data_IF_092842560668
#
_entry.id   IF_092842560668
#
_cell.length_a   1.000
_cell.length_b   1.000
_cell.length_c   1.000
_cell.angle_alpha   90.00
_cell.angle_beta   90.00
_cell.angle_gamma   90.00
#
_symmetry.space_group_name_H-M   'P 1'
#
loop_
_entity.id
_entity.type
_entity.pdbx_description
1 polymer ?
#
# COMPACT_ATOMS: atom_id res chain seq x y z
N UNK A 1 26.89 14.16 6.55
CA UNK A 1 28.33 13.39 6.90
C UNK A 1 27.90 12.11 6.89
N UNK A 2 27.05 11.63 8.45
CA UNK A 2 26.38 10.49 8.46
C UNK A 2 26.03 9.41 7.18
N UNK A 3 25.67 10.25 6.46
CA UNK A 3 24.85 9.48 4.99
C UNK A 3 25.98 9.53 4.18
N UNK A 4 26.88 10.21 3.95
CA UNK A 4 27.81 10.19 3.18
C UNK A 4 29.03 9.20 3.31
N UNK A 5 29.22 8.90 4.60
CA UNK A 5 30.09 8.09 5.26
C UNK A 5 29.89 6.48 5.03
N UNK A 6 28.49 6.60 5.62
CA UNK A 6 27.52 5.09 5.04
C UNK A 6 27.38 4.93 4.16
N UNK A 7 27.49 5.67 3.04
CA UNK A 7 27.34 5.33 1.10
C UNK A 7 28.53 4.83 0.71
N UNK A 8 29.92 5.57 1.17
CA UNK A 8 31.26 5.32 0.85
C UNK A 8 31.79 3.79 1.44
N UNK A 9 31.01 3.74 2.98
CA UNK A 9 31.86 2.25 3.59
C UNK A 9 30.34 1.37 2.85
N UNK A 10 29.40 1.29 2.05
CA UNK A 10 28.39 0.50 1.74
C UNK A 10 27.45 -0.21 2.61
N UNK A 11 27.49 0.61 3.95
CA UNK A 11 26.69 0.74 5.28
C UNK A 11 24.86 1.03 5.20
N UNK A 12 24.09 0.06 5.40
CA UNK A 12 23.10 0.88 5.14
C UNK A 12 22.76 1.53 6.87
N UNK A 13 22.27 2.93 6.65
CA UNK A 13 21.71 3.38 7.29
C UNK A 13 20.90 4.47 7.39
N UNK A 14 19.73 4.74 8.81
CA UNK A 14 18.37 5.66 8.83
C UNK A 14 19.39 6.87 9.63
N UNK A 15 18.54 7.59 8.98
CA UNK A 15 18.44 9.19 9.92
C UNK A 15 17.54 9.73 10.08
N UNK A 16 16.99 10.04 10.92
CA UNK A 16 15.98 11.27 11.04
C UNK A 16 16.48 12.37 11.76
N UNK A 17 16.25 13.44 10.30
CA UNK A 17 16.52 15.11 10.54
C UNK A 17 15.36 15.64 11.10
N UNK A 18 15.40 16.43 12.13
CA UNK A 18 14.31 17.18 12.83
C UNK A 18 14.15 18.59 11.87
N UNK A 19 12.94 18.76 11.20
CA UNK A 19 12.62 19.87 10.42
C UNK A 19 12.04 19.54 9.19
N UNK A 20 11.75 20.80 8.74
CA UNK A 20 10.51 21.12 7.99
C UNK A 20 10.82 20.12 6.35
N UNK A 21 10.03 19.27 5.73
CA UNK A 21 10.66 19.11 4.67
C UNK A 21 10.40 20.34 3.17
N UNK A 22 9.38 20.94 3.69
CA UNK A 22 9.32 22.04 2.59
C UNK A 22 10.79 23.44 2.96
N UNK A 23 11.15 23.10 3.54
CA UNK A 23 12.61 23.87 4.10
C UNK A 23 13.73 23.19 3.47
N UNK A 24 13.97 21.82 4.12
CA UNK A 24 15.24 20.89 3.90
C UNK A 24 14.72 20.57 2.49
N UNK A 25 14.18 20.42 1.58
CA UNK A 25 14.23 20.22 0.64
C UNK A 25 14.56 20.62 -0.76
N UNK A 26 14.07 22.21 -0.22
CA UNK A 26 15.20 23.45 -1.37
C UNK A 26 16.64 24.25 -0.71
N UNK A 27 16.71 23.15 0.40
CA UNK A 27 17.97 23.51 0.86
C UNK A 27 18.75 22.55 0.33
N UNK A 28 18.35 21.42 0.34
CA UNK A 28 19.41 20.29 -0.35
C UNK A 28 19.87 20.47 -1.77
N UNK A 29 18.48 21.24 -2.74
CA UNK A 29 18.93 21.30 -4.00
C UNK A 29 19.96 22.79 -4.16
N UNK A 30 19.54 23.77 -2.79
CA UNK A 30 20.69 24.65 -3.73
C UNK A 30 21.92 24.33 -3.02
N UNK A 31 22.42 23.53 -2.03
CA UNK A 31 24.14 23.04 -1.50
C UNK A 31 24.25 21.74 -2.59
N UNK A 32 23.22 21.35 -3.74
CA UNK A 32 23.50 20.60 -4.68
C UNK A 32 23.81 19.14 -3.98
N UNK A 33 23.37 18.82 -2.83
CA UNK A 33 22.55 17.54 -2.16
C UNK A 33 21.78 16.77 -3.04
N UNK A 34 21.98 16.37 -3.79
CA UNK A 34 20.89 15.34 -5.04
C UNK A 34 21.39 13.90 -4.54
N UNK A 35 20.05 13.35 -3.85
CA UNK A 35 19.82 12.13 -3.53
C UNK A 35 19.29 11.01 -4.72
N UNK A 36 20.02 9.52 -4.34
CA UNK A 36 19.80 8.84 -6.02
C UNK A 36 17.84 8.54 -5.79
N UNK A 37 17.48 8.33 -4.54
CA UNK A 37 15.80 8.30 -4.68
C UNK A 37 15.09 9.59 -3.50
N UNK A 38 14.46 10.15 -4.55
CA UNK A 38 13.16 11.25 -3.68
C UNK A 38 11.58 10.96 -3.55
N UNK A 39 11.32 10.65 -2.38
CA UNK A 39 9.56 10.62 -2.18
C UNK A 39 9.26 11.43 -1.11
N UNK A 40 8.22 11.06 -0.84
CA UNK A 40 7.32 11.70 0.52
C UNK A 40 6.11 11.19 1.35
N UNK A 41 6.12 10.50 2.24
CA UNK A 41 5.17 10.26 3.46
C UNK A 41 4.69 11.08 4.21
N UNK A 42 4.64 12.61 4.61
CA UNK A 42 3.89 13.61 4.80
C UNK A 42 2.74 13.43 5.03
N UNK A 43 1.69 14.04 5.68
CA UNK A 43 -0.72 13.70 5.51
C UNK A 43 -0.30 14.99 4.54
N UNK A 44 0.06 14.97 3.34
CA UNK A 44 -0.56 15.97 2.52
C UNK A 44 -1.67 15.72 2.26
N UNK A 45 -2.65 14.87 2.77
CA UNK A 45 -4.03 14.31 1.78
C UNK A 45 -5.13 15.18 2.65
N UNK A 46 -4.01 15.03 3.71
CA UNK A 46 -5.19 16.52 5.15
C UNK A 46 -4.42 17.44 5.38
N UNK A 47 -4.04 18.73 4.71
CA UNK A 47 -3.67 19.91 4.85
C UNK A 47 -3.74 20.40 6.32
N UNK A 48 -4.77 20.55 6.53
CA UNK A 48 -5.22 20.93 7.96
C UNK A 48 -4.86 20.35 8.88
N UNK A 49 -4.84 18.91 8.82
CA UNK A 49 -4.44 18.05 10.52
C UNK A 49 -2.73 17.93 10.14
N UNK A 50 -2.34 17.64 8.88
CA UNK A 50 -1.47 16.46 8.70
C UNK A 50 0.05 17.14 7.79
N UNK A 51 0.05 18.57 7.30
CA UNK A 51 1.10 19.23 7.18
C UNK A 51 1.28 20.58 8.06
N UNK A 52 2.64 20.63 8.21
CA UNK A 52 3.27 22.15 9.23
C UNK A 52 3.40 22.91 8.10
N UNK A 53 3.11 23.97 8.43
CA UNK A 53 3.52 25.41 6.75
C UNK A 53 5.40 25.74 7.64
N UNK A 54 5.98 26.14 6.39
CA UNK A 54 7.42 26.55 6.94
C UNK A 54 7.45 28.04 8.03
N UNK A 55 8.16 27.58 8.44
CA UNK A 55 8.34 29.39 9.07
C UNK A 55 7.84 29.77 10.44
N UNK A 56 6.89 28.51 10.60
CA UNK A 56 6.38 28.61 12.12
C UNK A 56 6.66 27.33 12.28
N UNK A 57 7.01 27.54 14.27
CA UNK A 57 7.08 26.68 15.15
C UNK A 57 5.89 25.43 15.09
N UNK A 58 6.23 24.05 15.78
CA UNK A 58 5.07 23.05 15.81
C UNK A 58 3.77 23.91 16.43
N UNK A 59 3.98 24.42 17.80
CA UNK A 59 3.42 25.08 18.60
C UNK A 59 2.13 26.53 18.27
N UNK A 60 3.72 26.97 17.09
CA UNK A 60 2.82 28.21 17.05
C UNK A 60 1.65 27.92 15.30
N UNK A 61 1.80 26.91 14.63
CA UNK A 61 1.21 26.06 13.52
C UNK A 61 0.02 25.55 14.42
N UNK A 62 -0.05 24.85 15.71
CA UNK A 62 -1.36 24.64 16.08
C UNK A 62 -2.09 25.66 17.08
N UNK A 63 -1.23 27.05 16.94
CA UNK A 63 -2.25 28.09 17.56
C UNK A 63 -3.20 28.22 16.34
N UNK A 64 -2.38 28.61 14.99
CA UNK A 64 -2.89 29.58 13.89
C UNK A 64 -3.71 27.80 13.23
N UNK A 65 -3.27 27.37 13.23
CA UNK A 65 -4.64 26.28 13.15
C UNK A 65 -6.03 25.69 13.59
N UNK A 66 -6.02 26.32 15.18
CA UNK A 66 -6.89 26.67 15.79
C UNK A 66 -7.86 27.89 15.47
N UNK A 67 -6.89 29.30 15.42
CA UNK A 67 -7.41 30.17 15.57
C UNK A 67 -7.95 31.00 14.21
N UNK A 68 -7.39 30.26 13.26
CA UNK A 68 -7.50 30.86 11.65
C UNK A 68 -7.21 29.42 10.78
N UNK A 69 -8.47 28.49 10.56
CA UNK A 69 -8.12 27.07 9.64
C UNK A 69 -7.17 27.72 8.37
N UNK A 70 -8.40 28.64 7.84
CA UNK A 70 -8.10 29.32 6.36
C UNK A 70 -6.87 29.94 6.24
N UNK A 71 -6.08 30.10 7.06
CA UNK A 71 -4.84 31.16 7.04
C UNK A 71 -3.99 29.70 6.95
N UNK A 72 -4.25 28.97 7.98
CA UNK A 72 -3.26 27.45 7.91
C UNK A 72 -3.15 27.15 6.44
N UNK A 73 -4.20 26.46 5.96
CA UNK A 73 -4.50 25.73 4.55
C UNK A 73 -3.65 26.60 4.05
N UNK A 74 -4.13 28.27 3.60
CA UNK A 74 -3.14 28.56 2.04
C UNK A 74 -1.91 28.87 3.35
N UNK A 75 -1.46 28.45 4.10
CA UNK A 75 0.20 28.50 4.10
C UNK A 75 1.27 26.86 4.17
N UNK A 76 -0.05 26.02 4.68
CA UNK A 76 0.34 24.76 4.39
C UNK A 76 0.51 24.14 2.72
N UNK A 77 -0.87 24.95 2.08
CA UNK A 77 -0.87 24.64 0.27
C UNK A 77 0.61 25.09 -0.34
N UNK A 78 0.58 26.48 -0.19
CA UNK A 78 2.55 27.04 -0.34
C UNK A 78 3.24 26.43 -0.02
N UNK A 79 3.43 25.52 0.89
CA UNK A 79 4.42 24.92 1.82
C UNK A 79 4.61 23.57 0.76
N UNK A 80 3.71 22.87 0.53
CA UNK A 80 3.37 22.11 -0.46
C UNK A 80 4.08 21.78 -1.20
N UNK A 81 3.50 23.52 -2.31
CA UNK A 81 3.94 23.83 -3.65
C UNK A 81 5.44 23.75 -3.67
N UNK A 82 6.30 24.58 -2.45
CA UNK A 82 7.47 24.69 -2.42
C UNK A 82 8.42 23.24 -2.49
N UNK A 83 7.91 22.56 -1.20
CA UNK A 83 8.13 20.87 -1.13
C UNK A 83 8.12 20.54 -2.17
N UNK A 84 7.09 20.02 -3.39
CA UNK A 84 7.35 19.22 -4.69
C UNK A 84 8.07 20.04 -6.01
N UNK A 85 8.17 21.24 -5.80
CA UNK A 85 9.19 21.72 -6.99
C UNK A 85 10.48 21.79 -6.42
N UNK A 86 10.70 21.48 -5.51
CA UNK A 86 11.92 20.86 -4.66
C UNK A 86 12.08 19.44 -5.05
N UNK A 87 11.12 18.20 -4.94
CA UNK A 87 11.18 17.10 -5.47
C UNK A 87 11.70 17.22 -6.97
N UNK A 88 10.43 17.96 -7.99
CA UNK A 88 10.86 17.75 -9.39
C UNK A 88 12.57 18.39 -9.47
N UNK A 89 12.73 19.44 -9.20
CA UNK A 89 14.46 19.55 -9.61
C UNK A 89 15.23 18.58 -9.00
N UNK A 90 15.29 18.05 -8.39
CA UNK A 90 15.82 16.90 -7.61
C UNK A 90 16.10 15.60 -8.90
N UNK A 91 14.90 15.62 -9.31
CA UNK A 91 14.46 14.61 -10.42
C UNK A 91 15.01 15.10 -11.83
N UNK A 92 15.14 16.42 -12.05
CA UNK A 92 15.86 16.96 -13.10
C UNK A 92 17.55 16.90 -13.22
N UNK A 93 17.63 16.78 -11.75
CA UNK A 93 19.11 16.57 -11.56
C UNK A 93 19.81 15.10 -11.69
N UNK A 94 18.94 14.45 -11.46
CA UNK A 94 19.30 13.02 -11.75
C UNK A 94 18.58 12.11 -10.86
N UNK A 95 17.88 12.49 -9.73
CA UNK A 95 17.37 11.86 -8.78
C UNK A 95 15.63 10.67 -9.14
N UNK A 96 15.69 9.94 -8.65
CA UNK A 96 14.34 9.18 -8.86
C UNK A 96 13.36 9.79 -8.36
N UNK A 97 12.33 9.63 -8.75
CA UNK A 97 11.16 10.56 -8.04
C UNK A 97 9.75 9.58 -8.02
N UNK A 98 9.26 9.94 -7.07
CA UNK A 98 8.40 9.47 -6.87
C UNK A 98 7.02 9.88 -6.08
N UNK A 99 6.19 10.21 -6.08
CA UNK A 99 4.72 10.33 -5.29
C UNK A 99 4.52 9.08 -4.50
N UNK A 100 4.26 8.53 -2.96
CA UNK A 100 3.86 7.70 -2.21
C UNK A 100 2.90 7.59 -1.44
N UNK A 101 1.97 8.27 -2.34
CA UNK A 101 0.48 8.21 -1.82
C UNK A 101 -0.51 9.04 -1.07
N UNK A 102 0.02 9.81 -0.65
CA UNK A 102 -0.62 10.83 0.15
C UNK A 102 -0.93 12.25 -0.39
N UNK A 103 -1.51 12.15 -2.17
CA UNK A 103 -1.96 13.42 -3.10
C UNK A 103 -1.24 14.73 -2.86
N UNK A 104 0.29 14.53 -2.27
CA UNK A 104 1.07 15.87 -2.42
C UNK A 104 0.76 16.36 -3.65
N UNK A 105 1.04 15.78 -4.46
CA UNK A 105 0.83 16.18 -6.25
C UNK A 105 -0.29 16.84 -6.42
N UNK A 106 -1.27 16.65 -5.85
CA UNK A 106 -2.76 17.20 -6.31
C UNK A 106 -2.67 18.82 -5.82
N UNK A 107 -2.33 18.14 -3.98
CA UNK A 107 -2.56 19.54 -3.05
C UNK A 107 -1.18 20.59 -4.00
N UNK A 108 -0.28 20.44 -4.38
CA UNK A 108 0.87 21.37 -5.02
C UNK A 108 -0.12 21.76 -6.64
N UNK A 109 -0.68 20.86 -7.42
CA UNK A 109 -1.20 21.55 -8.20
C UNK A 109 -2.72 22.35 -8.15
N UNK A 110 -3.56 22.70 -6.76
CA UNK A 110 -4.74 22.96 -6.54
C UNK A 110 -3.85 24.66 -6.20
N UNK A 111 -2.44 24.48 -5.26
CA UNK A 111 -1.87 25.54 -5.15
C UNK A 111 -1.11 26.35 -6.18
N UNK A 112 -1.37 25.96 -7.32
CA UNK A 112 -0.52 26.82 -8.86
C UNK A 112 0.55 26.11 -9.43
N UNK A 113 1.02 24.67 -9.13
CA UNK A 113 2.05 24.44 -9.62
C UNK A 113 1.92 23.53 -10.49
N UNK A 114 1.59 24.23 -11.84
CA UNK A 114 1.20 23.12 -13.10
C UNK A 114 2.21 22.10 -13.30
N UNK A 115 3.78 22.05 -12.93
CA UNK A 115 4.48 20.32 -13.25
C UNK A 115 3.51 19.55 -11.94
N UNK A 116 3.39 19.72 -11.20
CA UNK A 116 2.89 18.82 -10.00
C UNK A 116 3.41 17.44 -10.36
N UNK A 117 2.85 16.96 -11.56
CA UNK A 117 2.69 15.48 -12.42
C UNK A 117 3.67 15.06 -12.89
N UNK A 118 4.37 16.07 -12.86
CA UNK A 118 6.36 15.41 -13.52
C UNK A 118 6.76 14.66 -13.91
N UNK A 119 6.22 13.74 -11.95
CA UNK A 119 6.87 12.68 -11.33
C UNK A 119 5.36 11.50 -11.04
N UNK A 120 5.33 10.02 -11.42
CA UNK A 120 4.18 9.18 -11.12
C UNK A 120 4.41 8.77 -9.77
N UNK A 121 3.25 8.19 -9.22
CA UNK A 121 2.48 7.10 -8.70
C UNK A 121 3.55 6.02 -8.52
N UNK A 122 3.97 5.82 -7.15
CA UNK A 122 4.43 4.78 -6.82
C UNK A 122 4.26 3.34 -7.91
N UNK A 123 2.51 3.44 -7.41
CA UNK A 123 2.19 1.96 -7.55
C UNK A 123 1.77 2.29 -9.33
N UNK A 124 2.19 3.61 -10.12
CA UNK A 124 1.95 3.13 -11.72
C UNK A 124 3.59 2.55 -12.14
N UNK A 125 4.68 3.53 -11.24
CA UNK A 125 5.97 2.95 -11.67
C UNK A 125 6.14 1.57 -11.15
N UNK A 126 6.19 0.75 -9.87
CA UNK A 126 6.96 0.17 -9.58
C UNK A 126 5.83 -1.35 -9.09
N UNK A 127 4.52 -1.16 -8.69
CA UNK A 127 3.91 -1.94 -7.95
C UNK A 127 2.64 -2.88 -9.00
N UNK A 128 2.07 -1.78 -10.13
CA UNK A 128 0.77 -2.69 -10.57
C UNK A 128 1.62 -3.79 -11.37
N UNK A 129 2.71 -4.40 -11.69
CA UNK A 129 2.96 -5.63 -11.95
C UNK A 129 2.36 -6.78 -11.03
N UNK A 130 2.95 -6.29 -9.72
CA UNK A 130 2.33 -7.55 -8.55
C UNK A 130 0.97 -7.57 -8.96
N UNK A 131 0.23 -6.20 -9.01
CA UNK A 131 -1.42 -6.75 -8.79
C UNK A 131 -2.01 -6.75 -9.83
N UNK A 132 -1.02 -7.42 -11.24
CA UNK A 132 -1.47 -7.88 -12.25
C UNK A 132 -1.21 -9.29 -11.94
N UNK A 133 -0.94 -9.98 -11.31
CA UNK A 133 -0.28 -11.18 -10.34
C UNK A 133 -1.39 -11.42 -9.25
N UNK A 134 -2.54 -10.53 -8.68
CA UNK A 134 -2.97 -10.66 -7.36
C UNK A 134 -2.50 -10.07 -5.87
N UNK A 135 -1.17 -9.99 -6.08
CA UNK A 135 -0.13 -9.80 -4.99
C UNK A 135 -0.55 -8.66 -4.64
N UNK A 136 -0.51 -8.65 -3.19
CA UNK A 136 -0.73 -6.93 -2.62
C UNK A 136 -0.07 -7.82 -0.83
N UNK A 137 -1.00 -6.51 -0.09
CA UNK A 137 -0.46 -6.25 1.18
C UNK A 137 -1.40 -6.99 2.35
N UNK A 138 -1.44 -8.71 1.66
CA UNK A 138 -1.84 -9.47 2.58
C UNK A 138 -0.87 -10.19 4.05
N UNK A 139 -1.78 -9.88 4.70
CA UNK A 139 -1.66 -10.24 6.51
C UNK A 139 -2.41 -10.61 7.10
N UNK A 140 -1.76 -11.26 8.45
CA UNK A 140 -2.53 -12.15 9.38
C UNK A 140 -1.53 -11.66 10.90
N UNK A 141 -2.84 -12.18 12.04
CA UNK A 141 -2.25 -11.78 13.30
C UNK A 141 -2.77 -12.90 14.15
N UNK A 142 -1.76 -13.71 15.00
CA UNK A 142 -2.92 -14.25 16.29
C UNK A 142 -3.98 -13.69 17.37
N UNK A 143 -4.75 -13.71 17.15
CA UNK A 143 -5.80 -13.52 17.97
C UNK A 143 -5.47 -13.66 19.74
N UNK A 144 -4.84 -14.63 19.92
CA UNK A 144 -4.13 -15.46 21.11
C UNK A 144 -3.10 -14.54 21.49
N UNK A 145 -2.73 -13.06 20.76
CA UNK A 145 -1.47 -12.90 21.08
C UNK A 145 0.03 -13.32 21.39
N UNK A 146 0.26 -14.23 20.86
CA UNK A 146 1.35 -15.73 21.05
C UNK A 146 2.19 -15.39 19.80
N UNK A 147 3.53 -14.80 19.63
CA UNK A 147 4.31 -15.09 19.25
C UNK A 147 4.76 -15.46 18.18
N UNK A 148 4.81 -17.08 18.95
CA UNK A 148 5.43 -18.39 18.59
C UNK A 148 4.13 -18.72 17.22
N UNK A 149 3.41 -18.54 17.33
CA UNK A 149 2.09 -18.33 16.61
C UNK A 149 2.50 -18.20 14.69
N UNK A 150 3.55 -16.60 15.37
CA UNK A 150 3.79 -16.13 13.84
C UNK A 150 5.10 -16.69 13.52
N UNK A 151 5.84 -17.37 14.15
CA UNK A 151 6.85 -18.05 13.82
C UNK A 151 6.62 -18.79 12.98
N UNK A 152 6.11 -19.79 13.57
CA UNK A 152 5.42 -21.45 13.18
C UNK A 152 4.32 -21.10 11.82
N UNK A 153 3.77 -19.77 11.43
CA UNK A 153 3.09 -19.20 9.89
C UNK A 153 4.04 -18.88 9.48
N UNK A 154 5.74 -17.95 9.60
CA UNK A 154 6.27 -17.97 8.67
C UNK A 154 7.10 -19.10 8.74
N UNK A 155 7.72 -20.02 9.36
CA UNK A 155 7.84 -21.34 8.65
C UNK A 155 7.77 -22.14 7.94
N UNK A 156 5.83 -21.97 7.80
CA UNK A 156 5.26 -22.50 6.59
C UNK A 156 4.93 -21.70 5.60
N UNK A 157 5.03 -20.43 5.65
CA UNK A 157 5.62 -19.44 4.18
C UNK A 157 7.14 -20.58 3.33
N UNK A 158 8.01 -20.34 4.22
CA UNK A 158 8.84 -20.72 3.81
C UNK A 158 9.12 -22.45 3.51
N UNK A 159 8.41 -22.97 4.37
CA UNK A 159 7.93 -24.32 3.22
C UNK A 159 6.92 -24.96 2.52
N UNK A 160 6.16 -23.64 2.08
CA UNK A 160 5.30 -23.95 0.77
C UNK A 160 5.67 -23.14 -0.11
N UNK A 161 6.46 -22.26 -0.19
CA UNK A 161 7.22 -21.34 -1.41
C UNK A 161 8.73 -21.37 -1.45
N UNK A 162 9.24 -22.14 -1.55
CA UNK A 162 11.00 -22.04 -1.45
C UNK A 162 11.42 -21.73 -2.33
N UNK A 163 10.63 -21.46 -3.37
CA UNK A 163 11.45 -21.18 -4.71
C UNK A 163 11.14 -19.96 -4.67
N UNK A 164 11.03 -19.09 -4.14
CA UNK A 164 10.30 -17.29 -3.80
C UNK A 164 11.17 -17.26 -3.39
N UNK A 165 12.39 -16.61 -3.84
CA UNK A 165 13.70 -16.03 -3.09
C UNK A 165 13.45 -14.75 -3.04
N UNK A 166 12.14 -14.07 -3.13
CA UNK A 166 11.81 -12.82 -2.66
C UNK A 166 11.33 -12.62 -1.44
N UNK A 167 10.34 -13.70 -1.52
CA UNK A 167 9.25 -14.09 -0.54
C UNK A 167 10.41 -14.46 1.48
N UNK A 168 10.91 -15.60 0.78
CA UNK A 168 11.73 -15.74 1.61
C UNK A 168 12.66 -15.16 2.28
N UNK A 169 14.11 -14.30 1.52
CA UNK A 169 14.52 -13.10 2.11
C UNK A 169 13.19 -12.07 2.86
N UNK A 170 12.06 -11.76 2.49
CA UNK A 170 11.42 -10.96 3.54
C UNK A 170 11.33 -12.11 5.00
N UNK A 171 10.59 -12.67 4.66
CA UNK A 171 10.54 -13.67 5.86
C UNK A 171 11.69 -13.32 6.96
N UNK A 172 13.00 -13.63 6.69
CA UNK A 172 14.04 -13.80 7.14
C UNK A 172 14.45 -11.66 7.77
N UNK A 173 14.22 -11.22 6.78
CA UNK A 173 14.26 -9.83 7.52
C UNK A 173 13.19 -9.46 8.20
N UNK A 174 11.77 -9.74 8.10
CA UNK A 174 10.84 -9.34 9.17
C UNK A 174 11.29 -10.27 10.40
N UNK A 175 11.68 -11.33 10.30
CA UNK A 175 11.91 -11.60 11.51
C UNK A 175 13.24 -11.33 12.26
N UNK A 176 14.21 -10.98 11.98
CA UNK A 176 15.32 -9.86 12.35
C UNK A 176 15.17 -8.69 12.48
N UNK A 177 14.10 -7.71 11.81
CA UNK A 177 14.22 -6.43 12.23
C UNK A 177 12.97 -5.82 12.77
N UNK A 178 12.02 -6.63 12.07
CA UNK A 178 10.07 -6.06 12.34
C UNK A 178 10.02 -6.76 13.84
N UNK A 179 10.09 -5.47 15.32
CA UNK A 179 9.37 -5.52 16.11
C UNK A 179 7.97 -5.52 16.20
N UNK A 180 7.25 -6.98 16.73
CA UNK A 180 5.90 -6.33 17.08
C UNK A 180 4.78 -5.44 17.83
N UNK A 181 4.01 -4.96 17.88
CA UNK A 181 3.01 -4.10 18.22
C UNK A 181 2.02 -4.27 18.17
N UNK A 182 1.28 -5.07 19.30
CA UNK A 182 0.31 -4.83 19.87
C UNK A 182 0.37 -6.67 19.56
N UNK A 183 -1.08 -7.19 19.19
CA UNK A 183 -1.59 -8.64 19.07
C UNK A 183 0.27 -8.75 17.60
N UNK A 184 0.73 -10.26 17.98
CA UNK A 184 1.23 -10.66 17.05
C UNK A 184 1.29 -10.66 15.68
N UNK A 185 1.91 -9.78 14.04
CA UNK A 185 1.00 -9.51 12.77
C UNK A 185 2.33 -10.09 12.05
N UNK A 186 2.49 -10.06 11.13
CA UNK A 186 2.81 -10.51 9.62
C UNK A 186 1.96 -9.62 8.09
N UNK A 187 2.94 -9.43 7.87
CA UNK A 187 2.39 -8.59 6.46
C UNK A 187 3.31 -9.71 5.37
N UNK A 188 2.82 -9.85 4.31
CA UNK A 188 3.45 -10.71 3.13
C UNK A 188 2.86 -11.10 2.09
N UNK A 189 3.77 -10.28 1.21
CA UNK A 189 2.78 -10.48 -0.40
C UNK A 189 2.42 -11.62 -0.94
N UNK A 190 1.38 -11.92 -1.18
CA UNK A 190 0.99 -13.14 -1.36
C UNK A 190 -0.18 -12.88 -2.67
N UNK A 191 -0.25 -13.38 -4.10
CA UNK A 191 -0.75 -13.46 -5.28
C UNK A 191 -2.14 -14.46 -5.18
N UNK A 192 -2.63 -13.98 -6.46
CA UNK A 192 -3.96 -15.72 -6.99
C UNK A 192 -3.56 -16.54 -6.46
N UNK A 193 -4.37 -18.09 -5.86
CA UNK A 193 -3.69 -18.85 -5.70
C UNK A 193 -3.03 -19.06 -4.32
N UNK A 194 -1.89 -18.55 -4.46
CA UNK A 194 -1.07 -18.32 -3.15
C UNK A 194 -2.14 -17.76 -1.28
N UNK A 195 -2.87 -16.77 -1.77
CA UNK A 195 -3.35 -16.71 -0.68
C UNK A 195 -4.51 -17.55 -0.26
N UNK A 196 -4.81 -18.29 -0.85
CA UNK A 196 -6.08 -19.49 -0.41
C UNK A 196 -5.25 -20.88 -0.52
N UNK A 197 -4.35 -20.92 -0.81
CA UNK A 197 -3.51 -22.38 -0.53
C UNK A 197 -2.79 -21.90 1.08
N UNK A 198 -2.35 -20.85 1.09
CA UNK A 198 -1.66 -20.04 2.25
C UNK A 198 -2.82 -20.31 3.61
N UNK A 199 -3.71 -19.91 3.20
CA UNK A 199 -5.35 -19.33 4.42
C UNK A 199 -5.45 -20.34 4.76
N UNK A 200 -5.19 -21.34 3.91
CA UNK A 200 -6.46 -23.00 4.26
C UNK A 200 -5.50 -23.72 5.01
N UNK A 201 -4.18 -23.45 4.84
CA UNK A 201 -2.91 -24.26 5.57
C UNK A 201 -2.82 -23.87 7.04
N UNK A 202 -2.97 -22.55 7.47
CA UNK A 202 -2.97 -21.60 8.61
C UNK A 202 -4.18 -22.07 9.38
N UNK A 203 -5.82 -22.52 8.49
CA UNK A 203 -6.97 -23.40 8.92
C UNK A 203 -6.45 -24.27 9.82
N UNK A 204 -6.11 -25.26 8.96
CA UNK A 204 -5.27 -26.64 9.27
C UNK A 204 -4.46 -26.53 10.57
N UNK A 205 -3.73 -25.45 10.55
CA UNK A 205 -3.06 -25.62 11.87
C UNK A 205 -3.39 -24.71 12.65
N UNK A 206 -4.62 -24.87 12.96
CA UNK A 206 -5.34 -24.22 13.95
C UNK A 206 -6.12 -25.31 14.47
N UNK A 207 -6.74 -26.49 13.33
CA UNK A 207 -7.42 -27.54 13.25
C UNK A 207 -6.78 -28.30 14.43
N UNK A 208 -5.61 -28.63 14.22
CA UNK A 208 -4.84 -29.49 14.63
C UNK A 208 -3.74 -28.76 16.14
N UNK A 209 -4.51 -28.04 16.60
CA UNK A 209 -3.15 -27.29 17.37
C UNK A 209 -1.74 -27.18 17.35
N UNK A 210 -1.39 -26.72 16.19
CA UNK A 210 0.18 -26.42 15.75
C UNK A 210 0.01 -25.40 16.21
N UNK A 211 -0.84 -24.39 16.07
CA UNK A 211 -1.31 -22.68 16.69
C UNK A 211 -1.56 -22.89 17.96
N UNK A 212 -1.59 -21.67 18.87
CA UNK A 212 -2.61 -21.92 19.96
C UNK A 212 -4.13 -21.52 19.77
N UNK A 213 -4.62 -20.84 18.65
CA UNK A 213 -6.00 -20.48 18.49
C UNK A 213 -6.34 -19.75 17.15
N UNK A 214 -7.34 -19.10 16.93
CA UNK A 214 -7.53 -18.57 15.68
C UNK A 214 -6.60 -17.19 15.21
N UNK A 215 -6.93 -17.00 14.32
CA UNK A 215 -5.64 -16.25 13.58
C UNK A 215 -6.80 -15.79 12.67
N UNK A 216 -6.35 -14.24 12.85
CA UNK A 216 -7.15 -13.30 11.76
C UNK A 216 -6.48 -13.16 10.53
N UNK A 217 -7.09 -12.72 9.01
CA UNK A 217 -6.64 -13.12 8.29
C UNK A 217 -7.13 -11.92 7.45
N UNK A 218 -6.44 -10.84 7.00
CA UNK A 218 -6.86 -9.91 5.82
C UNK A 218 -6.04 -9.19 5.17
N UNK A 219 -6.07 -7.52 4.64
CA UNK A 219 -5.19 -6.91 3.84
C UNK A 219 -5.54 -5.35 4.50
N UNK A 220 -4.52 -4.43 4.15
CA UNK A 220 -5.24 -3.29 3.46
C UNK A 220 -6.08 -3.01 2.44
N UNK A 221 -6.63 -2.09 2.36
CA UNK A 221 -7.95 -1.03 1.09
C UNK A 221 -6.85 -1.36 -0.02
N UNK A 222 -5.41 -0.80 -0.25
CA UNK A 222 -4.97 -0.65 -0.79
C UNK A 222 -4.19 -2.46 -1.31
N UNK A 223 -5.13 -2.84 -2.47
CA UNK A 223 -4.73 -4.16 -3.00
C UNK A 223 -5.17 -4.20 -4.13
N UNK A 224 -4.72 -5.34 -5.29
CA UNK A 224 -5.17 -5.83 -6.55
C UNK A 224 -6.56 -5.14 -7.16
N UNK A 225 -7.26 -5.41 -6.15
CA UNK A 225 -9.04 -5.54 -6.81
C UNK A 225 -9.88 -4.40 -6.03
N UNK A 226 -9.47 -4.02 -4.65
CA UNK A 226 -9.99 -3.41 -3.86
C UNK A 226 -9.96 -2.31 -3.65
N UNK A 227 -9.64 -1.02 -4.74
CA UNK A 227 -9.24 0.41 -4.76
C UNK A 227 -9.88 0.86 -6.17
N UNK A 228 -10.26 2.17 -6.32
CA UNK A 228 -10.49 3.22 -7.30
C UNK A 228 -9.18 4.33 -6.67
N UNK A 229 -8.56 4.74 -6.99
CA UNK A 229 -7.76 6.13 -6.44
C UNK A 229 -7.07 6.41 -8.06
N UNK A 230 -7.08 7.52 -8.17
CA UNK A 230 -6.75 7.89 -9.84
C UNK A 230 -5.45 8.97 -9.67
N UNK A 231 -5.06 9.04 -8.16
CA UNK A 231 -3.84 9.68 -7.60
C UNK A 231 -2.88 8.53 -7.19
N UNK A 232 -3.60 7.72 -7.14
CA UNK A 232 -2.53 6.49 -6.39
C UNK A 232 -2.70 5.22 -7.29
N UNK A 233 -3.57 3.93 -6.62
CA UNK A 233 -3.49 2.94 -7.07
C UNK A 233 -3.72 2.67 -8.32
N UNK A 234 -4.72 3.19 -8.77
CA UNK A 234 -5.45 3.53 -10.32
C UNK A 234 -4.91 4.36 -10.84
N UNK A 235 -3.44 4.83 -11.31
CA UNK A 235 -3.30 6.17 -12.07
C UNK A 235 -2.29 5.57 -13.14
N UNK A 236 -3.15 5.98 -14.19
CA UNK A 236 -2.56 5.91 -15.40
C UNK A 236 -2.79 4.18 -15.45
N UNK A 237 -3.88 3.85 -15.57
CA UNK A 237 -4.46 2.55 -16.45
C UNK A 237 -4.23 2.35 -17.96
N UNK A 238 -3.83 1.45 -18.49
CA UNK A 238 -3.40 1.33 -19.74
C UNK A 238 -4.67 2.10 -20.98
N UNK A 239 -5.86 1.69 -20.13
CA UNK A 239 -6.96 1.94 -21.29
C UNK A 239 -7.97 3.09 -20.26
N UNK A 240 -6.91 4.10 -19.48
CA UNK A 240 -7.77 4.97 -19.07
C UNK A 240 -9.16 4.75 -18.16
N UNK A 241 -9.26 3.78 -17.21
CA UNK A 241 -10.18 3.36 -16.49
C UNK A 241 -9.63 3.89 -14.92
N UNK A 242 -8.89 4.77 -14.65
CA UNK A 242 -8.53 5.18 -13.53
C UNK A 242 -9.21 5.50 -12.53
N UNK A 243 -10.96 6.02 -12.76
CA UNK A 243 -11.94 6.74 -11.99
C UNK A 243 -12.79 5.65 -11.61
N UNK A 244 -12.83 4.47 -12.36
CA UNK A 244 -13.75 3.35 -12.50
C UNK A 244 -13.97 2.97 -10.83
N UNK A 245 -14.86 3.07 -10.47
CA UNK A 245 -14.91 3.07 -9.17
C UNK A 245 -16.11 1.73 -8.49
N UNK A 246 -16.49 0.91 -9.67
CA UNK A 246 -16.84 -0.32 -9.59
C UNK A 246 -16.67 -1.63 -9.13
N UNK A 247 -15.33 -1.85 -9.10
CA UNK A 247 -14.58 -2.65 -9.15
C UNK A 247 -14.21 -2.80 -7.70
N UNK A 248 -14.02 -2.00 -6.43
CA UNK A 248 -14.30 -2.22 -4.88
C UNK A 248 -15.65 -2.15 -4.56
N UNK A 249 -16.39 -1.79 -5.11
CA UNK A 249 -18.04 -1.87 -4.93
C UNK A 249 -17.84 -3.59 -4.69
N UNK A 250 -17.76 -4.46 -6.14
CA UNK A 250 -17.84 -5.74 -6.31
C UNK A 250 -16.93 -6.60 -5.69
N UNK A 251 -15.83 -5.79 -5.42
CA UNK A 251 -15.22 -6.23 -4.45
C UNK A 251 -15.66 -6.93 -2.78
N UNK A 252 -16.11 -5.80 -2.58
CA UNK A 252 -16.87 -5.68 -0.93
C UNK A 252 -18.17 -6.90 -1.32
N UNK A 253 -18.91 -6.46 -2.03
CA UNK A 253 -20.01 -7.74 -2.65
C UNK A 253 -19.52 -8.78 -2.91
N UNK A 254 -19.17 -9.12 -3.58
CA UNK A 254 -18.05 -10.39 -3.62
C UNK A 254 -17.18 -11.12 -2.38
N UNK A 255 -16.82 -10.41 -1.76
CA UNK A 255 -16.37 -10.74 -0.36
C UNK A 255 -17.45 -11.18 0.59
N UNK A 256 -18.33 -10.34 0.54
CA UNK A 256 -19.35 -10.72 1.38
C UNK A 256 -20.02 -12.10 1.56
N UNK A 257 -20.29 -12.26 0.03
CA UNK A 257 -20.67 -13.42 -0.96
C UNK A 257 -20.62 -14.59 -0.88
N UNK A 258 -18.66 -14.52 -0.69
CA UNK A 258 -17.65 -15.60 -0.68
C UNK A 258 -17.92 -15.79 1.06
N UNK A 259 -18.30 -15.27 2.35
CA UNK A 259 -18.32 -15.53 3.74
C UNK A 259 -17.28 -15.18 4.26
N UNK A 260 -16.57 -13.76 3.84
CA UNK A 260 -15.93 -13.08 5.33
C UNK A 260 -16.28 -12.75 6.06
N UNK A 261 -15.87 -12.52 7.35
CA UNK A 261 -16.23 -12.59 8.36
C UNK A 261 -16.88 -11.16 8.98
N UNK A 262 -15.80 -9.80 8.43
CA UNK A 262 -16.57 -8.58 8.27
C UNK A 262 -15.70 -8.24 6.85
N UNK A 263 -16.78 -7.05 5.92
CA UNK A 263 -16.42 -6.62 4.90
C UNK A 263 -16.64 -4.96 4.94
N UNK A 264 -15.94 -4.33 4.49
CA UNK A 264 -16.01 -2.86 4.79
C UNK A 264 -15.69 -2.16 3.14
N UNK A 265 -16.70 -0.82 3.06
CA UNK A 265 -16.49 0.16 1.70
C UNK A 265 -16.09 1.61 2.39
N UNK A 266 -15.30 2.26 2.18
CA UNK A 266 -14.49 3.32 2.73
C UNK A 266 -14.43 4.60 1.90
N UNK A 267 -14.20 5.50 1.78
CA UNK A 267 -14.41 6.59 0.80
C UNK A 267 -12.91 7.45 1.70
N UNK A 268 -11.86 8.14 0.48
CA UNK A 268 -11.32 8.32 1.03
C UNK A 268 -9.48 8.21 2.27
N UNK A 269 -9.59 6.83 2.05
CA UNK A 269 -8.03 6.33 2.90
C UNK A 269 -7.41 7.04 2.27
N UNK A 270 -6.14 7.59 2.77
CA UNK A 270 -4.91 7.89 2.28
C UNK A 270 -4.64 8.77 1.06
N UNK A 271 -5.59 9.30 0.08
CA UNK A 271 -5.48 10.27 -0.52
C UNK A 271 -6.59 11.53 -0.46
N UNK A 272 -7.58 11.04 0.73
CA UNK A 272 -8.60 12.20 1.02
C UNK A 272 -9.72 12.05 0.52
N UNK A 273 -10.60 13.10 0.75
CA UNK A 273 -11.97 13.42 0.58
C UNK A 273 -12.19 12.84 -0.91
N UNK A 274 -13.10 12.66 -1.85
CA UNK A 274 -13.24 12.75 -3.17
C UNK A 274 -12.73 11.97 -4.02
N UNK A 275 -11.00 11.57 -3.22
CA UNK A 275 -10.00 10.89 -4.29
C UNK A 275 -9.66 9.47 -4.18
N UNK A 276 -10.90 8.53 -3.67
CA UNK A 276 -10.58 7.38 -3.71
C UNK A 276 -11.99 6.71 -2.94
N UNK A 277 -12.27 5.18 -3.78
CA UNK A 277 -13.44 4.48 -3.16
C UNK A 277 -12.38 2.73 -3.16
N UNK A 278 -13.05 2.29 -2.08
CA UNK A 278 -11.66 1.16 -1.50
C UNK A 278 -12.61 0.26 -0.59
N UNK A 279 -12.37 -0.89 -0.69
CA UNK A 279 -13.11 -2.36 0.42
C UNK A 279 -12.38 -3.04 0.86
N UNK A 280 -12.33 -3.12 2.02
CA UNK A 280 -11.59 -4.05 2.84
C UNK A 280 -12.29 -5.71 3.82
N UNK A 281 -11.62 -6.76 3.59
CA UNK A 281 -11.77 -8.11 3.88
C UNK A 281 -11.40 -8.33 4.85
N UNK A 282 -11.77 -9.25 5.79
CA UNK A 282 -11.29 -9.58 7.02
C UNK A 282 -11.70 -11.25 6.65
N UNK A 283 -11.29 -12.10 7.70
CA UNK A 283 -11.67 -13.79 7.77
C UNK A 283 -10.98 -14.33 9.46
N UNK A 284 -11.67 -15.28 9.73
CA UNK A 284 -11.51 -15.83 10.87
C UNK A 284 -10.96 -17.05 10.72
N UNK A 285 -9.97 -17.56 10.50
CA UNK A 285 -9.91 -19.00 10.24
C UNK A 285 -9.34 -19.43 11.83
N UNK A 286 -10.42 -20.25 12.26
CA UNK A 286 -10.86 -21.02 13.55
C UNK A 286 -10.42 -22.42 13.79
N UNK A 287 -10.20 -23.16 12.59
CA UNK A 287 -9.30 -24.12 12.36
C UNK A 287 -11.44 -25.23 12.18
N UNK A 288 -12.42 -24.45 12.02
CA UNK A 288 -13.70 -25.07 11.72
C UNK A 288 -13.94 -25.57 10.18
N UNK A 289 -14.68 -26.78 10.11
CA UNK A 289 -14.68 -26.95 8.48
C UNK A 289 -15.29 -26.29 7.65
N UNK A 290 -16.34 -25.25 8.58
CA UNK A 290 -16.81 -23.94 7.95
C UNK A 290 -16.25 -22.93 7.72
N UNK A 291 -14.94 -22.52 8.47
CA UNK A 291 -13.99 -21.68 8.40
C UNK A 291 -13.26 -22.17 7.22
N UNK A 292 -12.81 -23.42 7.21
CA UNK A 292 -12.14 -23.74 5.81
C UNK A 292 -12.41 -23.43 3.82
N UNK A 293 -14.07 -23.50 4.25
CA UNK A 293 -14.67 -23.30 2.64
C UNK A 293 -14.56 -22.10 2.61
N UNK A 294 -14.93 -20.88 3.90
CA UNK A 294 -14.58 -19.48 3.57
C UNK A 294 -13.61 -18.82 3.00
N UNK A 295 -12.30 -19.18 3.99
CA UNK A 295 -10.97 -18.92 3.51
C UNK A 295 -11.03 -19.43 2.21
N UNK A 296 -11.11 -20.46 1.88
CA UNK A 296 -10.81 -21.08 0.69
C UNK A 296 -11.41 -19.96 -0.51
N UNK A 297 -12.82 -19.98 -0.71
CA UNK A 297 -13.46 -19.01 -1.15
C UNK A 297 -12.96 -17.56 -1.55
N UNK A 298 -12.99 -17.18 0.04
CA UNK A 298 -13.24 -15.78 -0.11
C UNK A 298 -11.43 -15.11 -0.61
N UNK A 299 -10.39 -15.82 -0.22
CA UNK A 299 -8.70 -15.88 -0.59
C UNK A 299 -8.99 -16.29 -2.04
N UNK A 300 -9.64 -16.51 -2.88
CA UNK A 300 -9.96 -16.84 -3.87
C UNK A 300 -10.21 -15.95 -4.79
N UNK A 301 -11.54 -15.28 -4.44
CA UNK A 301 -12.32 -14.68 -5.10
C UNK A 301 -11.44 -12.88 -4.87
N UNK A 302 -11.40 -12.26 -4.12
CA UNK A 302 -10.72 -11.64 -3.63
C UNK A 302 -8.99 -11.29 -4.05
N UNK A 303 -8.26 -11.39 -4.07
CA UNK A 303 -7.13 -11.69 -5.35
C UNK A 303 -7.89 -11.67 -6.56
N UNK A 304 -8.83 -12.61 -6.71
CA UNK A 304 -9.17 -13.25 -8.09
C UNK A 304 -10.05 -11.82 -9.27
N UNK A 305 -10.61 -11.25 -8.45
CA UNK A 305 -10.76 -9.50 -8.85
C UNK A 305 -10.17 -8.65 -9.43
N UNK A 306 -8.66 -8.61 -8.70
CA UNK A 306 -7.68 -7.45 -8.62
C UNK A 306 -7.16 -8.68 -10.08
N UNK A 307 -7.28 -9.50 -10.46
CA UNK A 307 -6.54 -9.66 -11.70
C UNK A 307 -7.37 -10.07 -12.49
N UNK A 308 -8.52 -10.03 -12.74
CA UNK A 308 -10.04 -9.68 -13.53
C UNK A 308 -10.09 -8.35 -13.85
N UNK A 309 -9.88 -7.20 -12.98
CA UNK A 309 -9.65 -5.77 -13.23
C UNK A 309 -8.81 -5.45 -14.00
N UNK A 310 -7.30 -5.82 -14.16
CA UNK A 310 -6.12 -5.84 -14.70
C UNK A 310 -6.23 -6.18 -15.60
N UNK A 311 -6.87 -7.34 -15.79
CA UNK A 311 -6.63 -8.25 -17.20
C UNK A 311 -8.37 -7.26 -18.35
N UNK A 312 -8.78 -7.08 -18.32
CA UNK A 312 -10.06 -6.04 -18.26
C UNK A 312 -9.36 -4.90 -19.09
N UNK A 313 -8.43 -3.97 -18.18
CA UNK A 313 -7.78 -2.86 -18.40
C UNK A 313 -6.97 -2.82 -19.50
N UNK A 314 -6.65 -4.61 -19.94
CA UNK A 314 -6.03 -4.85 -21.07
C UNK A 314 -4.46 -5.67 -20.56
N UNK A 315 -3.83 -5.49 -19.19
CA UNK A 315 -2.35 -5.92 -19.15
C UNK A 315 -2.47 -7.79 -19.44
N UNK A 316 -1.46 -7.35 -20.25
CA UNK A 316 -0.81 -9.01 -20.46
C UNK A 316 -0.89 -10.10 -19.42
N UNK A 317 -0.23 -9.64 -18.85
CA UNK A 317 -0.37 -10.45 -17.68
C UNK A 317 -1.10 -11.03 -16.30
N UNK A 318 -1.98 -10.29 -16.50
CA UNK A 318 -3.03 -10.18 -15.35
C UNK A 318 -3.85 -11.22 -16.99
N UNK A 319 -4.06 -11.24 -17.89
CA UNK A 319 -4.98 -11.41 -19.04
C UNK A 319 -3.89 -12.77 -18.87
N UNK A 320 -2.82 -13.41 -18.89
CA UNK A 320 -2.37 -14.64 -18.80
C UNK A 320 -2.63 -15.41 -18.11
N UNK A 321 -2.81 -14.82 -16.62
CA UNK A 321 -2.93 -15.50 -15.11
C UNK A 321 -4.82 -15.96 -15.27
N UNK A 322 -5.48 -15.00 -15.64
CA UNK A 322 -6.78 -15.11 -15.73
C UNK A 322 -6.95 -16.48 -16.99
N UNK A 323 -6.19 -17.55 -18.11
CA UNK A 323 -6.00 -17.88 -19.17
C UNK A 323 -5.48 -19.46 -18.16
N UNK A 324 -4.46 -19.40 -17.25
CA UNK A 324 -3.50 -20.40 -17.08
C UNK A 324 -4.20 -20.80 -15.94
N UNK A 325 -5.06 -20.25 -15.33
CA UNK A 325 -5.97 -20.27 -13.53
C UNK A 325 -7.45 -20.83 -13.77
N UNK A 326 -7.58 -20.74 -14.85
CA UNK A 326 -9.09 -20.66 -15.21
C UNK A 326 -10.09 -19.57 -15.01
N UNK A 327 -9.58 -18.32 -14.57
CA UNK A 327 -11.01 -17.67 -14.00
C UNK A 327 -11.69 -17.28 -14.79
N UNK A 328 -12.98 -17.27 -14.65
CA UNK A 328 -13.80 -16.75 -15.21
C UNK A 328 -14.61 -15.33 -15.44
N UNK A 329 -14.37 -15.23 -16.53
CA UNK A 329 -13.90 -13.55 -17.17
C UNK A 329 -14.80 -13.97 -18.39
N UNK A 330 -16.05 -13.52 -18.61
CA UNK A 330 -17.05 -13.76 -19.52
C UNK A 330 -16.44 -13.02 -20.90
N UNK A 331 -15.54 -11.75 -20.94
CA UNK A 331 -15.61 -10.75 -21.91
C UNK A 331 -14.14 -10.73 -22.29
N UNK A 332 -12.93 -11.84 -21.66
CA UNK A 332 -11.59 -12.20 -22.23
C UNK A 332 -11.51 -11.90 -23.75
N UNK A 333 -11.98 -13.16 -24.62
CA UNK A 333 -12.33 -13.05 -25.52
C UNK A 333 -12.56 -12.65 -26.84
N UNK A 334 -13.36 -11.93 -26.09
CA UNK A 334 -14.25 -10.61 -27.06
C UNK A 334 -13.96 -9.46 -27.34
N UNK A 335 -12.49 -8.78 -27.28
CA UNK A 335 -11.69 -8.26 -27.43
C UNK A 335 -10.45 -7.93 -28.15
#
# INVERSE_FOLDING_TARGET
DIVNNAKRDRTAVSVALLGNAAEIHPELVRRQIIPDIVTDQTSAHDPLNGYYPIGLSKEESDVLRRSDPKEYLERARKSISVHVKAMIEMGRKGSIVFEYGNNIRQQALDAGLKEAFEFPGFVQKYIRPMFCEGRGPFRWTSLMGVAEDIDKIDELILETFPHDRGLTRWIEKARAYVKFQGLPARVCWLGYGERAQFGTAINKMVKTGRLSGPIWIGRDHLDCGSVASPRRETEGMIDGSDAIADWPILNALLNTAAGATWVSVHQGGGVGMGYSIHAGMCLVADGTEEASQRVERALTVDPGIGVVRHADAGYTTAKRIVRERGLRMPMLDRN
#
